data_IF_377317188628
#
_entry.id   IF_377317188628
#
_cell.length_a   1.000
_cell.length_b   1.000
_cell.length_c   1.000
_cell.angle_alpha   90.00
_cell.angle_beta   90.00
_cell.angle_gamma   90.00
#
_symmetry.space_group_name_H-M   'P 1'
#
loop_
_entity.id
_entity.type
_entity.pdbx_description
1 polymer ?
#
# COMPACT_ATOMS: atom_id res chain seq x y z
N UNK A 1 -2.26 -23.22 7.18
CA UNK A 1 -2.15 -23.16 5.89
C UNK A 1 -2.20 -21.70 6.00
N UNK A 2 -0.59 -20.55 5.93
CA UNK A 2 -0.89 -19.38 5.92
C UNK A 2 -1.39 -18.68 4.95
N UNK A 3 -2.50 -17.97 4.35
CA UNK A 3 -3.16 -17.45 3.30
C UNK A 3 -2.22 -16.38 2.93
N UNK A 4 -2.26 -16.57 1.59
CA UNK A 4 -0.85 -15.87 0.60
C UNK A 4 -1.00 -14.24 1.33
N UNK A 5 -0.19 -13.52 1.35
CA UNK A 5 -0.01 -12.06 1.55
C UNK A 5 -0.06 -11.30 0.14
N UNK A 6 -1.44 -10.93 0.41
CA UNK A 6 -2.19 -9.59 -0.87
C UNK A 6 -2.02 -8.43 -0.46
N UNK A 7 -1.72 -7.17 -1.63
CA UNK A 7 -1.66 -6.09 -1.08
C UNK A 7 -2.88 -5.33 -0.05
N UNK A 8 -3.86 -5.95 -0.53
CA UNK A 8 -4.91 -5.71 0.33
C UNK A 8 -4.57 -5.53 1.71
N UNK A 9 -4.47 -7.31 2.03
CA UNK A 9 -3.92 -7.63 3.38
C UNK A 9 -2.84 -6.54 4.05
N UNK A 10 -1.86 -6.17 3.05
CA UNK A 10 -1.09 -5.18 3.50
C UNK A 10 -1.72 -4.15 4.40
N UNK A 11 -2.16 -3.44 3.30
CA UNK A 11 -2.87 -1.63 3.42
C UNK A 11 -3.89 -2.41 5.13
N UNK A 12 -4.69 -3.20 4.83
CA UNK A 12 -5.57 -3.73 5.87
C UNK A 12 -4.75 -3.33 7.37
N UNK A 13 -3.60 -4.39 7.43
CA UNK A 13 -2.47 -4.66 8.52
C UNK A 13 -2.13 -3.08 8.61
N UNK A 14 -1.58 -1.86 7.51
CA UNK A 14 -0.99 -0.68 7.84
C UNK A 14 -2.04 0.47 8.67
N UNK A 15 -3.08 -0.08 8.39
CA UNK A 15 -4.73 1.28 8.66
C UNK A 15 -4.46 0.38 10.34
N UNK A 16 -4.63 -0.75 10.57
CA UNK A 16 -4.62 -1.29 11.72
C UNK A 16 -3.29 -0.24 13.06
N UNK A 17 -2.23 -1.07 12.69
CA UNK A 17 -1.20 -0.33 13.36
C UNK A 17 -0.73 0.53 13.05
N UNK A 18 -1.11 1.86 11.95
CA UNK A 18 -2.00 2.90 12.05
C UNK A 18 -2.48 3.65 13.02
N UNK A 19 -3.69 3.05 13.57
CA UNK A 19 -4.63 3.34 14.87
C UNK A 19 -4.00 2.80 15.89
N UNK A 20 -3.06 2.23 16.48
CA UNK A 20 -2.67 1.46 17.32
C UNK A 20 -0.93 2.74 17.42
N UNK A 21 -0.57 2.87 16.96
CA UNK A 21 0.07 4.50 16.90
C UNK A 21 -0.43 5.35 17.31
N UNK A 22 -2.05 5.81 16.78
CA UNK A 22 -2.28 6.85 17.06
C UNK A 22 -2.75 6.95 18.52
N UNK A 23 -3.21 5.91 19.07
CA UNK A 23 -3.94 4.97 20.52
C UNK A 23 -3.20 5.36 21.66
N UNK A 24 -1.52 4.52 21.10
CA UNK A 24 -0.41 4.25 22.43
C UNK A 24 0.93 4.74 21.76
N UNK A 25 1.27 5.74 20.96
CA UNK A 25 2.29 6.43 20.36
C UNK A 25 3.53 5.83 20.07
N UNK A 26 4.31 6.34 19.58
CA UNK A 26 5.07 6.02 18.14
C UNK A 26 6.02 4.91 18.60
N UNK A 27 6.01 4.20 19.49
CA UNK A 27 6.86 2.54 19.95
C UNK A 27 6.16 1.62 18.98
N UNK A 28 4.99 1.76 18.21
CA UNK A 28 4.83 0.69 16.81
C UNK A 28 5.39 1.08 15.99
N UNK A 29 5.59 2.55 15.82
CA UNK A 29 6.32 3.04 14.23
C UNK A 29 7.43 1.93 13.26
N UNK A 30 8.19 1.52 14.25
CA UNK A 30 9.01 0.04 13.13
C UNK A 30 8.11 -0.76 13.14
N UNK A 31 6.99 -1.05 13.46
CA UNK A 31 5.70 -2.14 12.39
C UNK A 31 5.61 -1.66 11.31
N UNK A 32 5.03 0.11 11.25
CA UNK A 32 4.24 0.98 10.07
C UNK A 32 5.27 0.89 9.37
N UNK A 33 6.59 0.66 9.24
CA UNK A 33 7.41 1.25 8.29
C UNK A 33 7.76 -0.14 7.66
N UNK A 34 7.63 -1.38 8.64
CA UNK A 34 8.13 -2.71 7.76
C UNK A 34 6.78 -3.17 6.75
N UNK A 35 5.51 -2.88 7.20
CA UNK A 35 4.54 -2.88 6.33
C UNK A 35 4.80 -2.42 4.97
N UNK A 36 4.86 -1.22 5.23
CA UNK A 36 5.01 0.12 4.37
C UNK A 36 6.13 -0.80 3.45
N UNK A 37 7.49 -1.00 3.88
CA UNK A 37 8.15 -1.67 3.15
C UNK A 37 7.87 -2.91 2.33
N UNK A 38 7.00 -3.79 2.83
CA UNK A 38 6.43 -5.16 2.25
C UNK A 38 5.73 -4.96 0.81
N UNK A 39 4.60 -3.83 1.22
CA UNK A 39 3.98 -2.97 0.07
C UNK A 39 4.48 -2.41 -0.75
N UNK A 40 5.38 -1.71 -0.67
CA UNK A 40 6.45 -1.15 -1.85
C UNK A 40 7.25 -2.18 -2.62
N UNK A 41 7.20 -3.16 -1.63
CA UNK A 41 8.14 -4.47 -2.41
C UNK A 41 7.11 -5.18 -3.54
N UNK A 42 5.59 -5.07 -2.65
CA UNK A 42 5.00 -6.32 -3.35
C UNK A 42 4.38 -5.09 -4.76
N UNK A 43 4.20 -3.91 -4.41
CA UNK A 43 4.39 -3.25 -5.88
C UNK A 43 5.66 -3.11 -6.47
N UNK A 44 6.59 -3.11 -6.46
CA UNK A 44 7.59 -3.09 -6.93
C UNK A 44 7.80 -4.53 -8.02
N UNK A 45 7.52 -5.67 -7.21
CA UNK A 45 7.43 -6.60 -8.21
C UNK A 45 6.39 -6.71 -9.46
N UNK A 46 5.44 -5.75 -9.01
CA UNK A 46 5.05 -4.61 -10.51
C UNK A 46 5.55 -4.21 -11.43
N UNK A 47 5.25 -4.83 -13.12
CA UNK A 47 6.19 -4.35 -14.15
C UNK A 47 6.46 -3.01 -14.26
N UNK A 48 7.31 -2.21 -14.62
CA UNK A 48 7.59 -0.88 -14.36
C UNK A 48 6.08 -0.30 -15.70
N UNK A 49 5.85 -1.23 -16.89
CA UNK A 49 5.20 -1.01 -17.95
C UNK A 49 3.77 -0.91 -17.38
N UNK A 50 3.26 -2.21 -16.21
CA UNK A 50 2.29 -2.27 -15.68
C UNK A 50 1.61 -0.78 -14.72
N UNK A 51 2.80 -0.56 -14.09
CA UNK A 51 2.73 1.01 -13.34
C UNK A 51 2.34 2.37 -14.08
N UNK A 52 3.10 1.92 -15.96
CA UNK A 52 3.02 3.16 -16.29
C UNK A 52 1.61 3.12 -17.28
N UNK A 53 0.89 2.70 -17.55
CA UNK A 53 -0.37 1.99 -18.01
C UNK A 53 -1.41 2.55 -16.86
N UNK A 54 -1.15 2.16 -15.74
CA UNK A 54 -2.06 2.66 -14.59
C UNK A 54 -2.39 3.58 -14.06
N UNK A 55 -1.01 4.56 -14.49
CA UNK A 55 -0.61 6.11 -14.34
C UNK A 55 -1.20 7.08 -15.40
N UNK A 56 -1.29 6.18 -16.68
CA UNK A 56 -2.02 6.93 -17.73
C UNK A 56 -3.73 6.74 -17.90
N UNK A 57 -4.18 5.55 -17.30
CA UNK A 57 -5.35 5.44 -17.46
C UNK A 57 -6.10 6.09 -16.27
N UNK A 58 -5.29 6.44 -15.00
CA UNK A 58 -5.55 7.41 -13.57
C UNK A 58 -6.01 9.05 -14.68
N UNK A 59 -4.53 9.43 -15.29
CA UNK A 59 -4.96 10.59 -16.15
C UNK A 59 -5.53 10.69 -16.72
N UNK A 60 -6.34 9.62 -17.99
CA UNK A 60 -7.23 9.63 -18.50
C UNK A 60 -8.79 10.38 -18.16
N UNK A 61 -8.88 9.16 -16.91
CA UNK A 61 -9.94 9.28 -16.09
C UNK A 61 -10.76 10.37 -15.49
N UNK A 62 -9.24 11.15 -14.89
CA UNK A 62 -9.48 12.84 -14.27
C UNK A 62 -9.34 13.85 -15.85
N UNK A 63 -9.35 13.57 -16.46
CA UNK A 63 -9.70 14.32 -18.07
C UNK A 63 -11.15 14.23 -18.55
N UNK A 64 -12.18 13.71 -18.08
CA UNK A 64 -13.45 13.60 -18.93
C UNK A 64 -14.36 13.86 -17.53
N UNK A 65 -13.88 14.34 -16.47
CA UNK A 65 -14.56 15.44 -15.61
C UNK A 65 -14.93 16.46 -16.02
N UNK A 66 -15.64 17.29 -17.30
CA UNK A 66 -16.21 18.54 -16.91
C UNK A 66 -17.46 18.63 -17.43
#
# INVERSE_FOLDING_TARGET
>A
MTAPITEKRLLDAIAVVSEVILLHGAKYAPLLDRLEQELDALRSYESPVVRAQRHLAQRQSQSIGV
#
